data_IF_228303814452
#
_entry.id   IF_228303814452
#
_cell.length_a   1.000
_cell.length_b   1.000
_cell.length_c   1.000
_cell.angle_alpha   90.00
_cell.angle_beta   90.00
_cell.angle_gamma   90.00
#
_symmetry.space_group_name_H-M   'P 1'
#
loop_
_entity.id
_entity.type
_entity.pdbx_description
1 polymer ?
#
# COMPACT_ATOMS: atom_id res chain seq x y z
N UNK A 1 -12.31 11.21 20.13
CA UNK A 1 -13.46 10.87 19.79
C UNK A 1 -13.26 10.80 18.56
N UNK A 2 -13.36 9.69 17.05
CA UNK A 2 -14.08 9.10 15.96
C UNK A 2 -15.42 10.47 15.58
N UNK A 3 -15.17 11.13 14.36
CA UNK A 3 -16.12 11.91 14.26
C UNK A 3 -17.07 10.77 13.49
N UNK A 4 -18.05 10.98 13.34
CA UNK A 4 -19.14 10.30 12.60
C UNK A 4 -18.90 10.19 11.21
N UNK A 5 -19.36 9.18 10.50
CA UNK A 5 -19.02 9.59 8.76
C UNK A 5 -19.74 10.33 8.41
N UNK A 6 -19.12 11.02 7.24
CA UNK A 6 -19.58 12.63 6.44
C UNK A 6 -21.42 11.95 5.88
N UNK A 7 -22.05 13.10 5.91
CA UNK A 7 -23.11 12.35 5.78
C UNK A 7 -23.53 12.48 3.85
N UNK A 8 -23.13 10.86 3.71
CA UNK A 8 -22.97 10.84 2.18
C UNK A 8 -24.30 11.57 1.24
N UNK A 9 -25.80 12.15 1.68
CA UNK A 9 -26.62 12.74 1.56
C UNK A 9 -26.02 14.29 0.56
N UNK A 10 -25.00 14.87 1.29
CA UNK A 10 -24.74 16.03 0.87
C UNK A 10 -23.43 16.14 -0.41
N UNK A 11 -23.28 14.73 -0.89
CA UNK A 11 -22.53 14.23 -1.41
C UNK A 11 -23.00 14.97 -3.22
N UNK A 12 -22.26 15.42 -4.42
CA UNK A 12 -22.52 15.86 -5.31
C UNK A 12 -23.48 14.59 -6.44
N UNK A 13 -24.39 14.57 -7.06
CA UNK A 13 -25.19 13.32 -7.43
C UNK A 13 -24.47 12.89 -8.88
N UNK A 14 -24.66 11.46 -9.31
CA UNK A 14 -24.00 11.04 -10.05
C UNK A 14 -22.31 10.69 -9.53
N UNK A 15 -21.59 10.87 -8.43
CA UNK A 15 -20.55 10.68 -7.64
C UNK A 15 -20.68 8.90 -7.33
N UNK A 16 -19.33 8.40 -7.16
CA UNK A 16 -19.68 6.91 -6.11
C UNK A 16 -20.33 7.40 -4.96
N UNK A 17 -20.54 6.96 -4.26
CA UNK A 17 -20.74 6.73 -2.71
C UNK A 17 -20.23 5.36 -2.22
N UNK A 18 -19.60 4.36 -2.71
CA UNK A 18 -18.32 3.53 -1.69
C UNK A 18 -17.79 2.66 -2.68
N UNK A 19 -16.33 2.37 -2.50
CA UNK A 19 -15.52 1.99 -3.36
C UNK A 19 -16.00 0.58 -4.07
N UNK A 20 -17.06 -0.20 -3.94
CA UNK A 20 -17.94 -0.88 -5.25
C UNK A 20 -18.24 0.06 -6.06
N UNK A 21 -18.70 1.34 -5.92
CA UNK A 21 -19.62 2.17 -6.67
C UNK A 21 -18.40 2.67 -7.87
N UNK A 22 -17.38 3.52 -6.80
CA UNK A 22 -16.09 3.63 -7.36
C UNK A 22 -15.60 2.40 -8.38
N UNK A 23 -15.09 1.24 -8.11
CA UNK A 23 -14.60 0.24 -8.89
C UNK A 23 -15.27 0.14 -9.94
N UNK A 24 -16.67 0.03 -9.80
CA UNK A 24 -17.65 -0.22 -10.84
C UNK A 24 -17.49 0.74 -12.22
N UNK A 25 -17.68 2.04 -11.75
CA UNK A 25 -17.48 3.63 -12.60
C UNK A 25 -16.11 3.87 -13.34
N UNK A 26 -15.43 3.80 -12.03
CA UNK A 26 -13.70 4.99 -13.02
C UNK A 26 -13.01 3.60 -12.75
N UNK A 27 -13.09 2.26 -12.10
CA UNK A 27 -12.07 0.88 -12.43
C UNK A 27 -11.71 0.08 -13.63
N UNK A 28 -13.12 -0.38 -13.99
CA UNK A 28 -14.19 -1.07 -14.19
C UNK A 28 -13.14 -2.01 -15.62
N UNK A 29 -12.30 -0.86 -16.41
CA UNK A 29 -11.13 -1.61 -17.30
C UNK A 29 -10.25 -1.82 -17.08
N UNK A 30 -9.97 -1.46 -15.68
CA UNK A 30 -8.41 -1.94 -14.97
C UNK A 30 -8.87 -3.54 -14.52
N UNK A 31 -10.06 -3.69 -14.20
CA UNK A 31 -11.32 -5.43 -13.01
C UNK A 31 -11.39 -6.37 -14.40
N UNK A 32 -11.19 -5.53 -15.28
CA UNK A 32 -12.24 -6.53 -16.27
C UNK A 32 -11.35 -7.48 -16.86
N UNK A 33 -10.11 -7.35 -17.11
CA UNK A 33 -8.91 -8.47 -17.04
C UNK A 33 -8.51 -9.41 -16.24
N UNK A 34 -9.46 -9.14 -14.81
CA UNK A 34 -9.61 -9.99 -13.68
C UNK A 34 -10.81 -11.66 -13.71
N UNK A 35 -10.04 -12.30 -12.67
CA UNK A 35 -11.13 -13.24 -12.20
C UNK A 35 -12.25 -12.61 -11.40
N UNK A 36 -13.19 -13.14 -11.40
CA UNK A 36 -14.30 -12.36 -10.09
C UNK A 36 -13.04 -12.37 -8.73
N UNK A 37 -12.61 -14.01 -8.17
CA UNK A 37 -12.04 -13.83 -6.78
C UNK A 37 -10.74 -12.60 -6.77
N UNK A 38 -10.11 -12.08 -7.60
CA UNK A 38 -9.08 -11.57 -8.34
C UNK A 38 -9.75 -10.07 -7.84
N UNK A 39 -11.13 -9.86 -8.29
CA UNK A 39 -11.76 -8.31 -8.26
C UNK A 39 -12.51 -8.21 -7.34
N UNK A 40 -12.82 -9.32 -6.53
CA UNK A 40 -12.83 -9.39 -4.85
C UNK A 40 -12.14 -8.74 -4.04
N UNK A 41 -11.03 -9.89 -4.30
CA UNK A 41 -9.58 -9.39 -3.12
C UNK A 41 -9.48 -7.88 -3.34
N UNK A 42 -9.20 -7.57 -4.45
CA UNK A 42 -8.89 -6.23 -4.91
C UNK A 42 -9.89 -5.13 -4.43
N UNK A 43 -10.91 -5.29 -4.56
CA UNK A 43 -12.19 -4.53 -4.03
C UNK A 43 -12.50 -4.21 -2.49
N UNK A 44 -11.95 -5.80 -1.77
CA UNK A 44 -12.01 -5.45 -0.42
C UNK A 44 -10.89 -5.01 0.24
N UNK A 45 -9.76 -5.11 -0.48
CA UNK A 45 -8.12 -4.40 -0.33
C UNK A 45 -8.87 -2.79 0.00
N UNK A 46 -9.20 -2.57 -1.19
CA UNK A 46 -9.45 -0.85 -1.02
C UNK A 46 -10.43 -0.47 -0.60
N UNK A 47 -11.56 -1.56 -0.15
CA UNK A 47 -12.20 -1.28 1.07
C UNK A 47 -11.87 -1.18 2.80
N UNK A 48 -10.87 -2.16 2.70
CA UNK A 48 -10.32 -2.13 4.04
C UNK A 48 -9.16 -1.10 4.12
N UNK A 49 -8.38 -0.40 3.25
CA UNK A 49 -7.31 0.79 2.91
C UNK A 49 -8.05 2.10 3.52
N UNK A 50 -8.85 1.80 2.75
CA UNK A 50 -10.41 2.87 2.97
C UNK A 50 -10.93 3.32 4.13
N UNK A 51 -10.13 4.41 4.75
CA UNK A 51 -11.50 4.62 6.32
C UNK A 51 -11.35 6.00 6.40
N UNK A 52 -12.30 6.38 5.41
CA UNK A 52 -13.11 7.34 5.29
C UNK A 52 -12.13 8.88 4.34
N UNK A 53 -11.20 9.06 4.27
CA UNK A 53 -10.56 9.74 3.22
C UNK A 53 -10.89 10.15 1.41
N UNK A 54 -9.89 10.49 0.72
CA UNK A 54 -10.32 10.09 -0.14
C UNK A 54 -10.18 8.48 -1.00
N UNK A 55 -10.93 8.63 -2.49
CA UNK A 55 -10.59 7.16 -2.99
C UNK A 55 -9.49 7.06 -3.17
N UNK A 56 -8.68 5.96 -3.53
CA UNK A 56 -7.20 5.59 -3.96
C UNK A 56 -7.41 6.11 -5.30
N UNK A 57 -6.35 6.87 -5.86
CA UNK A 57 -5.88 6.93 -6.83
C UNK A 57 -5.83 6.10 -7.97
N UNK A 58 -6.19 6.36 -9.45
CA UNK A 58 -5.99 5.00 -10.24
C UNK A 58 -4.34 4.86 -10.51
N UNK A 59 -3.67 4.95 -10.52
CA UNK A 59 -2.31 4.33 -10.37
C UNK A 59 -2.41 3.85 -9.22
N UNK A 60 -2.44 4.14 -8.37
CA UNK A 60 -2.38 3.14 -6.85
C UNK A 60 -2.91 1.76 -6.54
N UNK A 61 -4.52 1.90 -7.46
CA UNK A 61 -5.11 0.58 -8.06
C UNK A 61 -4.49 -0.19 -8.97
N UNK A 62 -3.83 0.39 -9.83
CA UNK A 62 -3.14 -0.24 -11.41
C UNK A 62 -2.24 -0.95 -10.59
N UNK A 63 -1.26 -0.12 -9.47
CA UNK A 63 0.05 -0.68 -9.09
C UNK A 63 -0.26 -2.01 -8.23
N UNK A 64 -1.45 -1.95 -7.45
CA UNK A 64 -2.27 -3.30 -6.58
C UNK A 64 -2.34 -4.24 -7.60
N UNK A 65 -3.09 -4.45 -8.67
CA UNK A 65 -3.61 -4.96 -9.83
C UNK A 65 -2.37 -5.27 -10.47
N UNK A 66 -1.69 -5.15 -10.77
CA UNK A 66 0.14 -5.41 -11.13
C UNK A 66 1.03 -6.21 -10.08
N UNK A 67 0.88 -5.95 -8.99
CA UNK A 67 1.44 -7.16 -8.11
C UNK A 67 0.47 -8.15 -7.73
N UNK A 68 -0.44 -8.52 -8.17
CA UNK A 68 -1.52 -9.05 -8.04
C UNK A 68 -1.43 -10.10 -8.55
N UNK A 69 -1.01 -10.09 -9.78
CA UNK A 69 -1.16 -10.56 -11.03
C UNK A 69 0.28 -11.13 -11.78
N UNK A 70 1.19 -10.47 -10.79
CA UNK A 70 2.72 -11.05 -11.21
C UNK A 70 3.81 -10.07 -12.48
N UNK A 71 2.68 -8.90 -12.77
CA UNK A 71 3.28 -8.04 -13.50
C UNK A 71 4.89 -6.93 -12.66
N UNK A 72 4.52 -7.29 -11.75
CA UNK A 72 5.81 -6.49 -10.80
C UNK A 72 5.87 -6.89 -9.61
N UNK A 73 7.26 -6.83 -8.60
CA UNK A 73 7.09 -7.72 -7.78
C UNK A 73 6.67 -6.72 -6.22
N UNK A 74 6.49 -7.46 -5.33
CA UNK A 74 6.42 -7.02 -3.89
C UNK A 74 7.18 -6.06 -3.56
N UNK A 75 8.49 -5.75 -3.61
CA UNK A 75 9.49 -4.87 -3.62
C UNK A 75 9.47 -3.89 -4.38
N UNK A 76 8.99 -3.80 -6.04
CA UNK A 76 8.87 -2.87 -6.88
C UNK A 76 7.08 -1.71 -6.13
N UNK A 77 6.44 -3.06 -5.85
CA UNK A 77 5.14 -2.35 -4.83
C UNK A 77 5.35 -1.56 -4.17
N UNK A 78 6.35 -1.98 -2.76
CA UNK A 78 6.07 -1.69 -2.03
C UNK A 78 7.16 -0.09 -2.12
N UNK A 79 8.47 -0.21 -2.82
CA UNK A 79 9.67 0.62 -3.17
C UNK A 79 8.45 1.85 -3.88
N UNK A 80 7.71 1.84 -4.81
CA UNK A 80 6.75 3.00 -5.31
C UNK A 80 5.81 3.21 -4.58
N UNK A 81 5.35 2.62 -3.22
CA UNK A 81 4.38 3.13 -2.11
C UNK A 81 5.32 4.05 -1.33
N UNK A 82 7.04 3.86 -0.93
CA UNK A 82 7.14 4.49 -0.25
C UNK A 82 8.10 6.06 -0.92
N UNK A 83 7.85 6.06 -2.56
CA UNK A 83 8.31 7.09 -3.15
C UNK A 83 7.21 7.81 -3.28
N UNK A 84 5.47 7.24 -3.34
CA UNK A 84 4.45 7.90 -3.53
C UNK A 84 4.33 8.46 -2.32
N UNK A 85 3.87 7.80 -1.41
CA UNK A 85 3.99 8.80 -0.03
C UNK A 85 5.20 10.01 0.20
N UNK A 86 6.14 9.91 -0.54
CA UNK A 86 7.15 11.32 -0.37
C UNK A 86 6.61 12.33 -1.44
N UNK A 87 5.78 12.15 -2.04
CA UNK A 87 4.69 12.85 -3.03
C UNK A 87 3.88 13.61 -2.17
N UNK A 88 3.15 13.28 -1.21
CA UNK A 88 2.33 13.84 -0.64
C UNK A 88 2.85 15.76 0.24
N UNK A 89 2.06 16.38 -0.07
CA UNK A 89 2.16 17.82 0.44
C UNK A 89 2.39 17.74 2.29
N UNK A 90 1.73 16.76 3.11
CA UNK A 90 2.13 16.21 4.28
C UNK A 90 3.53 15.45 4.80
N UNK A 91 4.06 15.00 3.34
CA UNK A 91 5.22 13.86 3.95
C UNK A 91 6.35 15.02 4.14
N UNK A 92 7.25 14.33 5.72
CA UNK A 92 8.32 15.24 6.02
C UNK A 92 9.16 15.41 4.61
N UNK A 93 10.28 16.22 4.71
CA UNK A 93 11.15 16.33 3.52
C UNK A 93 11.74 15.12 3.63
N UNK A 94 11.72 14.25 2.91
CA UNK A 94 13.16 13.17 2.39
C UNK A 94 12.20 11.69 1.96
N UNK A 95 10.95 11.76 1.94
CA UNK A 95 10.22 10.63 1.26
C UNK A 95 11.44 9.72 -0.18
N UNK A 96 10.54 8.28 -0.50
CA UNK A 96 11.18 7.60 -1.36
C UNK A 96 13.19 7.44 -1.07
N UNK A 97 13.95 7.46 -1.47
CA UNK A 97 15.31 7.09 -1.44
C UNK A 97 15.58 7.66 0.03
N UNK A 98 15.43 8.96 -0.13
CA UNK A 98 16.16 9.55 1.41
C UNK A 98 15.64 9.38 2.35
N UNK A 99 14.44 8.75 2.71
CA UNK A 99 13.75 8.17 4.13
C UNK A 99 14.36 7.07 3.91
N UNK A 100 14.46 6.27 3.07
CA UNK A 100 15.06 4.22 2.92
C UNK A 100 16.87 4.81 3.73
N UNK A 101 17.73 5.77 2.87
CA UNK A 101 19.13 6.10 3.46
C UNK A 101 18.66 6.67 4.47
N UNK A 102 17.97 7.68 5.28
CA UNK A 102 17.88 7.78 6.98
C UNK A 102 17.74 6.87 7.54
N UNK A 103 16.99 5.63 7.13
CA UNK A 103 16.65 4.96 7.85
C UNK A 103 18.35 3.87 8.10
N UNK A 104 18.65 3.92 7.02
CA UNK A 104 19.95 3.41 6.90
C UNK A 104 21.20 3.58 8.11
N UNK A 105 20.73 4.78 7.98
CA UNK A 105 21.38 6.06 8.98
C UNK A 105 21.80 6.04 10.19
N UNK A 106 20.22 6.15 10.70
CA UNK A 106 19.98 6.04 12.04
C UNK A 106 19.21 4.92 12.82
N UNK A 107 19.23 3.80 12.01
CA UNK A 107 18.88 2.25 12.93
C UNK A 107 17.36 2.20 12.32
N UNK A 108 17.15 1.38 12.51
CA UNK A 108 16.13 0.72 12.41
C UNK A 108 14.83 0.77 13.49
N UNK A 109 13.88 1.58 13.21
CA UNK A 109 12.93 1.21 14.26
C UNK A 109 11.66 -0.04 13.36
N UNK A 110 11.03 -0.44 14.79
CA UNK A 110 9.80 -1.69 14.92
C UNK A 110 9.91 -2.22 13.17
N UNK A 111 10.49 -3.03 12.47
CA UNK A 111 9.74 -3.40 11.28
C UNK A 111 10.59 -3.36 10.15
N UNK A 112 11.93 -2.70 10.28
CA UNK A 112 12.71 -2.45 9.33
C UNK A 112 13.94 -3.30 9.63
N UNK A 113 14.85 -3.98 8.84
CA UNK A 113 16.09 -4.50 8.35
C UNK A 113 16.87 -3.79 7.57
N UNK A 114 18.06 -3.90 7.62
CA UNK A 114 19.41 -3.60 6.56
C UNK A 114 18.69 -4.14 5.14
N UNK A 115 18.63 -5.34 5.27
CA UNK A 115 18.33 -6.22 4.15
C UNK A 115 16.94 -6.05 3.11
N UNK A 116 16.53 -5.75 4.04
CA UNK A 116 14.60 -4.65 3.91
C UNK A 116 14.96 -3.50 2.69
N UNK A 117 15.92 -2.64 4.00
CA UNK A 117 15.91 -1.22 3.12
C UNK A 117 16.82 -1.23 2.09
N UNK A 118 17.67 -2.29 1.61
CA UNK A 118 18.30 -2.83 0.38
C UNK A 118 17.59 -3.79 -0.79
N UNK A 119 16.59 -4.21 -0.23
CA UNK A 119 15.47 -4.57 -1.14
C UNK A 119 14.88 -3.91 -1.95
N UNK A 120 14.25 -2.63 -0.92
CA UNK A 120 13.48 -1.44 -1.06
C UNK A 120 14.43 -0.61 -2.34
N UNK A 121 15.48 0.06 -2.04
CA UNK A 121 16.75 0.74 -2.88
C UNK A 121 16.48 -0.40 -4.40
N UNK A 122 16.92 -1.62 -4.28
CA UNK A 122 17.25 -2.60 -4.97
C UNK A 122 15.87 -2.45 -6.00
N UNK A 123 14.94 -1.78 -5.56
CA UNK A 123 13.21 -2.19 -6.57
C UNK A 123 12.68 -0.79 -7.06
N UNK A 124 13.50 0.09 -6.86
CA UNK A 124 13.29 1.69 -7.49
C UNK A 124 13.87 1.48 -8.77
N UNK A 125 12.51 2.35 -9.52
CA UNK A 125 12.85 2.78 -10.53
C UNK A 125 13.21 4.14 -10.91
N UNK A 126 13.45 4.76 -10.09
CA UNK A 126 13.79 5.97 -10.45
C UNK A 126 15.06 6.16 -10.40
N UNK A 127 15.53 5.94 -11.64
CA UNK A 127 17.47 5.93 -11.91
C UNK A 127 17.77 6.90 -11.85
N UNK A 128 17.57 8.40 -12.36
CA UNK A 128 17.85 9.43 -12.28
C UNK A 128 18.84 9.97 -11.11
N UNK A 129 17.64 10.05 -9.66
CA UNK A 129 17.83 10.17 -8.26
C UNK A 129 18.59 9.28 -7.37
N UNK A 130 18.37 8.16 -7.97
CA UNK A 130 18.83 6.67 -7.05
C UNK A 130 20.24 6.90 -7.27
N UNK A 131 21.03 6.95 -8.31
CA UNK A 131 22.91 6.70 -9.12
C UNK A 131 23.22 7.92 -8.27
N UNK A 132 22.84 8.94 -7.89
CA UNK A 132 23.93 10.09 -7.10
C UNK A 132 23.42 9.79 -5.74
N UNK A 133 22.56 9.24 -5.03
CA UNK A 133 22.34 9.19 -3.96
C UNK A 133 22.85 7.52 -3.13
N UNK A 134 22.86 6.80 -4.20
CA UNK A 134 23.69 5.42 -3.59
C UNK A 134 24.82 5.69 -3.74
N UNK A 135 25.52 6.99 -5.08
CA UNK A 135 26.86 7.00 -4.74
C UNK A 135 27.62 7.86 -3.74
N UNK A 136 26.43 8.39 -3.54
CA UNK A 136 27.17 10.08 -2.04
C UNK A 136 26.73 8.74 -0.88
N UNK A 137 25.60 7.71 -0.95
CA UNK A 137 25.78 7.19 0.59
C UNK A 137 26.83 5.84 0.62
N UNK A 138 27.22 5.80 -0.49
CA UNK A 138 28.70 4.86 -0.66
C UNK A 138 30.04 5.49 -0.31
N UNK A 139 30.23 6.79 -0.76
CA UNK A 139 31.01 7.83 -0.58
C UNK A 139 31.19 8.12 1.28
N UNK A 140 29.86 8.68 1.77
CA UNK A 140 29.97 8.35 3.22
C UNK A 140 30.23 7.30 3.86
N UNK A 141 30.12 5.90 3.50
CA UNK A 141 30.48 5.00 3.85
C UNK A 141 29.07 3.86 4.81
N UNK A 142 28.32 4.94 4.56
CA UNK A 142 26.38 4.53 4.82
C UNK A 142 26.31 2.83 4.31
N UNK A 143 26.84 2.70 2.70
CA UNK A 143 27.23 1.47 2.10
C UNK A 143 28.48 1.41 1.74
N UNK A 144 28.31 0.20 1.99
CA UNK A 144 29.79 -0.52 1.43
C UNK A 144 29.89 -0.26 -0.06
N UNK A 145 30.90 -0.30 -0.85
CA UNK A 145 30.81 -0.74 -2.09
C UNK A 145 30.39 -1.68 -2.89
N UNK A 146 30.29 -2.82 -1.91
CA UNK A 146 29.63 -4.16 -2.84
C UNK A 146 28.12 -4.07 -2.67
N UNK A 147 27.64 -3.42 -1.48
CA UNK A 147 26.07 -3.03 -1.50
C UNK A 147 25.58 -2.26 -2.39
N UNK A 148 26.49 -0.75 -2.31
CA UNK A 148 25.91 -0.07 -3.57
C UNK A 148 25.77 -0.45 -4.82
N UNK A 149 27.29 -1.36 -5.13
CA UNK A 149 27.22 -1.85 -6.40
C UNK A 149 25.92 -3.13 -6.57
N UNK A 150 25.60 -3.90 -5.55
CA UNK A 150 24.63 -4.61 -5.84
C UNK A 150 23.07 -4.19 -6.09
N UNK A 151 22.80 -2.82 -5.30
CA UNK A 151 21.77 -2.12 -5.26
C UNK A 151 21.59 -1.65 -6.94
N UNK A 152 22.86 -0.78 -7.05
CA UNK A 152 21.93 -0.25 -8.63
C UNK A 152 21.85 -1.30 -9.84
N UNK A 153 22.94 -2.24 -9.50
CA UNK A 153 22.94 -3.51 -10.58
C UNK A 153 21.46 -3.73 -10.75
N UNK A 154 20.93 -4.44 -10.03
CA UNK A 154 19.35 -4.69 -9.35
C UNK A 154 18.65 -4.01 -10.01
N UNK A 155 18.55 -2.30 -9.57
CA UNK A 155 17.60 -1.37 -10.26
C UNK A 155 17.75 -1.20 -11.64
N UNK A 156 18.51 -1.24 -12.03
CA UNK A 156 18.78 -0.55 -13.45
C UNK A 156 18.36 -2.01 -14.40
N UNK A 157 18.48 -3.42 -13.58
CA UNK A 157 18.10 -4.67 -14.66
C UNK A 157 16.00 -4.85 -14.27
N UNK A 158 16.06 -4.04 -13.18
CA UNK A 158 14.14 -3.93 -13.10
C UNK A 158 13.34 -3.34 -14.25
N UNK A 159 12.47 -4.37 -14.98
CA UNK A 159 11.64 -3.98 -15.76
C UNK A 159 11.06 -2.34 -15.24
N UNK A 160 10.55 -2.10 -16.34
CA UNK A 160 10.07 -0.41 -16.49
C UNK A 160 8.57 -0.76 -16.00
N UNK A 161 8.41 -0.39 -14.70
CA UNK A 161 7.03 0.01 -14.48
C UNK A 161 6.08 0.28 -15.48
N UNK A 162 4.79 -0.63 -15.86
CA UNK A 162 4.02 -0.47 -16.82
C UNK A 162 3.31 0.85 -16.83
N UNK A 163 2.70 1.70 -18.21
CA UNK A 163 2.54 2.73 -18.13
C UNK A 163 1.01 2.81 -17.24
N UNK A 164 0.69 4.08 -16.45
CA UNK A 164 -0.46 4.14 -16.21
C UNK A 164 -1.40 4.29 -16.94
N UNK A 165 -2.36 3.56 -17.13
CA UNK A 165 -3.81 3.11 -18.01
C UNK A 165 -4.41 4.71 -17.70
N UNK A 166 -4.78 5.23 -18.16
CA UNK A 166 -5.78 6.84 -18.42
C UNK A 166 -6.99 6.17 -18.15
N UNK A 167 -7.65 7.41 -17.27
CA UNK A 167 -8.90 7.11 -17.40
C UNK A 167 -9.84 7.18 -18.49
N UNK A 168 -10.94 6.12 -18.67
CA UNK A 168 -11.17 6.53 -20.25
C UNK A 168 -11.84 7.82 -20.57
N UNK A 169 -11.80 8.09 -21.80
CA UNK A 169 -12.29 9.13 -22.28
C UNK A 169 -13.72 10.21 -22.25
N UNK A 170 -14.31 8.55 -21.37
CA UNK A 170 -15.90 8.70 -21.90
C UNK A 170 -16.11 9.11 -19.86
N UNK A 171 -15.37 8.93 -18.89
CA UNK A 171 -15.75 9.22 -17.64
C UNK A 171 -15.29 10.46 -17.08
N UNK A 172 -16.27 11.19 -16.49
CA UNK A 172 -15.39 12.74 -16.09
C UNK A 172 -14.54 12.32 -14.67
N UNK A 173 -13.37 12.99 -14.71
CA UNK A 173 -12.97 12.66 -13.52
C UNK A 173 -13.30 13.51 -12.22
N UNK A 174 -13.32 12.41 -11.17
CA UNK A 174 -13.49 12.81 -9.92
C UNK A 174 -13.04 14.63 -9.60
N UNK A 175 -14.03 15.30 -8.39
CA UNK A 175 -13.22 16.15 -7.97
C UNK A 175 -11.76 15.56 -6.72
N UNK A 176 -11.00 16.79 -6.34
CA UNK A 176 -9.89 16.64 -5.92
C UNK A 176 -10.23 15.94 -4.64
N UNK A 177 -9.56 15.38 -3.81
CA UNK A 177 -9.84 14.90 -2.73
C UNK A 177 -11.36 14.58 -2.27
N UNK A 178 -11.81 13.21 -3.18
CA UNK A 178 -13.54 13.19 -3.22
C UNK A 178 -13.14 11.55 -3.20
N UNK A 179 -14.24 11.23 -1.68
CA UNK A 179 -14.95 12.27 -1.10
C UNK A 179 -13.71 12.49 -0.29
N UNK A 180 -14.03 13.88 0.45
CA UNK A 180 -14.07 15.05 1.27
C UNK A 180 -13.21 13.84 2.25
N UNK A 181 -11.63 14.12 2.79
CA UNK A 181 -11.50 13.33 3.92
C UNK A 181 -11.77 13.85 4.89
N UNK A 182 -12.46 12.78 6.10
CA UNK A 182 -13.32 12.95 7.22
C UNK A 182 -11.92 13.03 8.50
N UNK A 183 -12.40 14.50 9.11
CA UNK A 183 -11.22 14.73 10.24
C UNK A 183 -10.79 13.53 10.87
N UNK A 184 -9.77 13.11 11.41
CA UNK A 184 -9.44 11.90 12.14
C UNK A 184 -8.93 10.67 10.69
N UNK A 185 -9.61 10.37 9.69
CA UNK A 185 -9.35 9.75 9.35
C UNK A 185 -8.75 9.68 8.32
N UNK A 186 -7.89 8.81 7.22
CA UNK A 186 -6.88 8.65 6.15
C UNK A 186 -7.02 7.70 5.01
N UNK A 187 -6.48 7.77 4.14
CA UNK A 187 -6.34 6.76 3.36
C UNK A 187 -4.88 6.06 3.99
N UNK A 188 -4.90 4.59 4.15
CA UNK A 188 -3.58 3.97 4.69
C UNK A 188 -3.25 3.39 3.61
N UNK A 189 -2.19 3.74 3.03
CA UNK A 189 -1.42 2.81 1.96
C UNK A 189 -1.09 1.75 2.22
N UNK A 190 -1.52 0.52 1.14
CA UNK A 190 -1.87 -1.19 1.96
C UNK A 190 -0.53 -1.88 1.28
N UNK A 191 0.77 -2.22 2.27
CA UNK A 191 2.02 -3.03 1.77
C UNK A 191 1.18 -3.97 1.20
N UNK A 192 2.53 -4.54 0.22
CA UNK A 192 2.06 -5.59 -0.48
C UNK A 192 1.92 -7.15 -0.02
N UNK A 193 2.04 -7.14 1.17
CA UNK A 193 2.44 -8.08 2.25
C UNK A 193 1.20 -8.08 3.13
N UNK A 194 0.54 -6.95 3.25
CA UNK A 194 -1.08 -7.15 3.20
C UNK A 194 -1.97 -7.33 2.36
N UNK A 195 -1.67 -7.46 1.34
CA UNK A 195 -2.41 -7.48 0.21
C UNK A 195 -3.11 -9.05 0.44
N UNK A 196 -2.34 -10.01 1.09
CA UNK A 196 -2.49 -11.60 1.04
C UNK A 196 -4.00 -11.57 2.43
N UNK A 197 -4.02 -10.76 3.08
CA UNK A 197 -5.12 -11.12 4.34
C UNK A 197 -5.44 -9.51 4.92
N UNK A 198 -6.78 -8.74 4.39
CA UNK A 198 -7.85 -9.07 4.96
C UNK A 198 -8.41 -8.34 6.18
N UNK A 199 -7.11 -7.13 6.70
CA UNK A 199 -6.92 -6.46 8.31
C UNK A 199 -7.18 -5.34 7.83
N UNK A 200 -8.23 -4.59 9.05
CA UNK A 200 -8.51 -3.09 8.55
C UNK A 200 -8.75 -1.92 9.97
N UNK A 201 -7.63 -2.63 10.38
CA UNK A 201 -7.43 -1.97 11.98
C UNK A 201 -5.99 -1.79 11.58
N UNK A 202 -4.76 -0.38 12.17
CA UNK A 202 -3.42 -0.94 12.48
C UNK A 202 -3.04 -2.24 13.79
N UNK A 203 -3.52 -2.25 14.93
CA UNK A 203 -3.98 -3.35 15.59
C UNK A 203 -4.10 -5.13 15.25
N UNK A 204 -4.75 -5.02 14.10
CA UNK A 204 -5.47 -6.80 13.17
C UNK A 204 -4.40 -6.92 12.27
N UNK A 205 -3.85 -5.50 11.85
CA UNK A 205 -2.40 -5.56 11.02
C UNK A 205 -1.17 -5.81 11.50
N UNK A 206 -1.14 -5.06 12.88
CA UNK A 206 0.18 -6.18 13.27
C UNK A 206 -0.17 -6.90 14.19
N UNK A 207 -1.07 -7.43 14.59
CA UNK A 207 -1.49 -8.89 15.16
C UNK A 207 -1.28 -9.89 14.03
N UNK A 208 -1.48 -9.42 12.67
CA UNK A 208 -1.61 -10.55 11.21
C UNK A 208 0.03 -10.56 11.00
N UNK A 209 0.64 -9.75 11.38
CA UNK A 209 1.65 -9.34 10.79
C UNK A 209 2.67 -10.62 11.82
N UNK A 210 2.03 -10.09 13.51
CA UNK A 210 2.97 -10.75 14.13
C UNK A 210 2.84 -12.78 14.40
N UNK A 211 1.57 -12.77 13.26
CA UNK A 211 1.39 -14.23 13.35
C UNK A 211 1.97 -14.37 11.83
N UNK A 212 2.47 -14.34 11.26
CA UNK A 212 2.95 -14.22 9.62
C UNK A 212 4.20 -14.58 10.02
N UNK A 213 4.52 -13.45 11.05
CA UNK A 213 6.17 -13.67 11.27
C UNK A 213 6.69 -14.86 12.23
N UNK A 214 5.78 -15.14 12.83
CA UNK A 214 6.04 -16.25 13.96
C UNK A 214 5.89 -17.55 13.03
N UNK A 215 5.18 -17.76 12.10
CA UNK A 215 4.78 -19.40 11.23
C UNK A 215 6.35 -19.08 10.05
N UNK A 216 6.74 -17.85 9.81
CA UNK A 216 7.99 -18.05 8.92
C UNK A 216 9.32 -18.53 9.79
N UNK A 217 9.36 -18.43 11.32
CA UNK A 217 10.57 -18.35 11.86
C UNK A 217 10.47 -19.59 12.25
N UNK A 218 8.76 -20.61 11.74
CA UNK A 218 9.09 -21.67 12.50
C UNK A 218 8.42 -21.82 13.92
N UNK A 219 7.93 -21.01 14.40
CA UNK A 219 7.47 -21.07 16.03
C UNK A 219 5.61 -21.31 16.17
N UNK A 220 5.67 -21.24 14.76
CA UNK A 220 3.95 -21.34 14.76
C UNK A 220 3.79 -21.82 13.94
N UNK A 221 2.93 -23.22 13.94
CA UNK A 221 2.40 -23.63 12.78
C UNK A 221 1.73 -23.61 12.21
N UNK A 222 2.07 -23.80 10.22
CA UNK A 222 1.20 -23.00 9.57
C UNK A 222 -0.28 -23.11 9.18
N UNK A 223 -0.62 -24.11 9.41
CA UNK A 223 -2.27 -24.37 9.93
C UNK A 223 -3.07 -23.75 11.27
N UNK A 224 -2.28 -23.74 12.42
CA UNK A 224 -2.17 -22.63 13.24
C UNK A 224 -2.87 -20.85 13.01
N UNK A 225 -1.52 -20.79 11.73
CA UNK A 225 -1.60 -19.16 11.64
C UNK A 225 -2.38 -18.73 10.75
N UNK A 226 -2.99 -19.63 10.22
CA UNK A 226 -4.01 -19.52 8.91
C UNK A 226 -5.25 -19.46 9.70
N UNK A 227 -5.54 -20.31 11.02
CA UNK A 227 -6.78 -20.13 11.67
C UNK A 227 -6.97 -19.01 12.22
N UNK A 228 -5.91 -18.56 12.80
CA UNK A 228 -5.59 -17.35 13.64
C UNK A 228 -5.70 -16.17 12.44
N UNK A 229 -5.26 -15.96 11.64
CA UNK A 229 -5.58 -15.01 10.40
C UNK A 229 -7.18 -15.58 10.51
N UNK A 230 -7.79 -15.97 9.92
CA UNK A 230 -9.14 -16.07 9.77
C UNK A 230 -9.73 -16.05 11.23
N UNK A 231 -9.53 -16.28 12.18
CA UNK A 231 -10.05 -15.44 13.52
C UNK A 231 -10.07 -14.24 13.86
N UNK A 232 -8.84 -13.51 13.25
CA UNK A 232 -9.12 -11.70 13.66
C UNK A 232 -9.52 -11.42 12.53
N UNK A 233 -10.26 -12.11 11.38
CA UNK A 233 -10.68 -11.90 10.30
C UNK A 233 -12.57 -11.78 10.72
N UNK A 234 -12.90 -12.49 11.41
CA UNK A 234 -14.10 -12.96 11.96
C UNK A 234 -14.64 -12.18 13.38
N UNK A 235 -13.65 -11.63 13.90
CA UNK A 235 -13.53 -11.12 15.03
C UNK A 235 -14.08 -9.68 14.38
N UNK A 236 -13.45 -8.86 13.42
CA UNK A 236 -13.42 -8.05 12.74
C UNK A 236 -14.66 -7.62 12.27
N UNK A 237 -14.70 -8.91 11.55
CA UNK A 237 -16.73 -9.01 11.06
C UNK A 237 -17.47 -8.86 11.41
N UNK A 238 -17.54 -9.26 12.74
CA UNK A 238 -18.78 -9.49 14.05
C UNK A 238 -18.55 -7.66 14.74
N UNK A 239 -17.78 -7.02 14.50
CA UNK A 239 -17.42 -6.16 15.18
C UNK A 239 -18.58 -5.08 14.45
N UNK A 240 -20.03 -5.31 13.95
CA UNK A 240 -20.67 -4.12 14.23
C UNK A 240 -21.25 -3.93 15.27
N UNK A 241 -21.36 -1.79 15.30
CA UNK A 241 -21.73 -1.20 16.86
C UNK A 241 -22.56 -1.95 17.21
N UNK A 242 -22.99 -2.87 18.27
CA UNK A 242 -24.20 -3.00 19.06
C UNK A 242 -25.01 -1.50 19.44
N UNK A 243 -26.21 -1.12 18.27
CA UNK A 243 -27.05 -0.50 19.14
C UNK A 243 -28.12 -1.36 19.75
N UNK A 244 -27.82 -1.45 20.88
CA UNK A 244 -28.16 -1.80 21.90
C UNK A 244 -28.13 -0.86 22.94
N UNK A 245 -29.42 0.28 23.45
CA UNK A 245 -29.65 1.21 24.55
C UNK A 245 -29.37 0.09 25.57
N UNK A 246 -28.83 0.82 26.91
CA UNK A 246 -29.14 0.51 28.24
C UNK A 246 -28.71 1.35 29.01
#
# INVERSE_FOLDING_TARGET
>A
MIEPPPDKSTWPPGLPRTIAEYADAYLADLLDPLTADMRHVIVQSLTMGYLGGPFPDREMVQRLIEVQTGRITPAQYDSWVMESVGRLPTAEPGGGIGHILGRLENGYEVGGTREKMLELLSAMDDTTSLVPAITDAANRGLLSRAEADAVLSAALSLPVLPPVVPLPDDIEPLPDNYPPPTPGYGCVSIPAGTVIHGFATLDAYQASREIIHRVSAGELDPAEGEQMLEALKSDYIAGEPSTDAG
#
